data_IF_143320394138
#
_entry.id   IF_143320394138
#
_cell.length_a   1.000
_cell.length_b   1.000
_cell.length_c   1.000
_cell.angle_alpha   90.00
_cell.angle_beta   90.00
_cell.angle_gamma   90.00
#
_symmetry.space_group_name_H-M   'P 1'
#
loop_
_entity.id
_entity.type
_entity.pdbx_description
1 polymer ?
#
# COMPACT_ATOMS: atom_id res chain seq x y z
N UNK A 1 14.03 8.58 -14.13
CA UNK A 1 12.71 8.11 -14.92
C UNK A 1 11.88 7.24 -14.44
N UNK A 2 10.84 7.81 -14.65
CA UNK A 2 9.64 7.00 -13.84
C UNK A 2 9.26 5.56 -15.34
N UNK A 3 9.01 4.55 -14.38
CA UNK A 3 8.08 3.63 -15.29
C UNK A 3 7.24 4.05 -16.40
N UNK A 4 7.32 3.67 -17.92
CA UNK A 4 6.06 3.79 -18.30
C UNK A 4 5.39 2.67 -19.23
N UNK A 5 5.86 1.16 -18.97
CA UNK A 5 5.33 -0.08 -19.08
C UNK A 5 5.44 -1.09 -18.02
N UNK A 6 4.73 -1.80 -18.13
CA UNK A 6 4.73 -3.16 -16.66
C UNK A 6 5.86 -3.98 -16.92
N UNK A 7 6.63 -3.94 -17.76
CA UNK A 7 8.01 -4.77 -18.27
C UNK A 7 9.20 -3.82 -17.60
N UNK A 8 8.72 -2.90 -17.01
CA UNK A 8 9.86 -1.62 -16.30
C UNK A 8 9.63 -1.69 -14.86
N UNK A 9 8.97 -2.92 -14.27
CA UNK A 9 8.96 -3.06 -12.76
C UNK A 9 9.02 -4.64 -12.83
N UNK A 10 9.99 -4.69 -11.50
CA UNK A 10 10.38 -5.98 -10.89
C UNK A 10 10.31 -5.55 -9.38
N UNK A 11 9.98 -6.51 -8.70
CA UNK A 11 9.85 -6.62 -7.21
C UNK A 11 11.06 -6.17 -6.48
N UNK A 12 10.59 -5.56 -4.90
CA UNK A 12 11.95 -4.62 -5.07
C UNK A 12 13.05 -5.75 -4.25
N UNK A 13 13.26 -6.65 -3.84
CA UNK A 13 13.69 -7.71 -3.64
C UNK A 13 13.52 -8.98 -3.66
N UNK A 14 14.32 -10.27 -3.56
CA UNK A 14 13.48 -11.33 -3.46
C UNK A 14 12.45 -11.97 -2.48
N UNK A 15 13.10 -11.16 -1.37
CA UNK A 15 12.23 -11.51 -0.06
C UNK A 15 10.71 -11.43 -0.61
N UNK A 16 10.46 -10.12 -1.15
CA UNK A 16 8.94 -9.58 -1.17
C UNK A 16 8.17 -10.49 -1.04
N UNK A 17 7.77 -11.67 -1.98
CA UNK A 17 6.74 -12.58 -1.96
C UNK A 17 6.55 -14.08 -0.77
N UNK A 18 8.07 -14.10 -0.27
CA UNK A 18 8.04 -14.86 0.81
C UNK A 18 7.60 -14.14 2.00
N UNK A 19 8.02 -13.14 2.42
CA UNK A 19 7.27 -12.04 3.46
C UNK A 19 5.49 -12.19 3.18
N UNK A 20 5.13 -11.83 1.96
CA UNK A 20 4.20 -11.47 1.61
C UNK A 20 2.93 -12.65 2.16
N UNK A 21 3.39 -13.96 1.90
CA UNK A 21 2.97 -15.10 1.78
C UNK A 21 2.53 -15.65 3.53
N UNK A 22 4.32 -15.09 3.73
CA UNK A 22 4.20 -15.60 5.78
C UNK A 22 3.01 -14.98 6.39
N UNK A 23 2.75 -13.54 5.83
CA UNK A 23 1.85 -12.72 6.77
C UNK A 23 0.56 -13.21 6.10
N UNK A 24 -0.09 -13.51 5.07
CA UNK A 24 -1.02 -14.19 4.38
C UNK A 24 -1.61 -15.51 5.29
N UNK A 25 -0.25 -16.27 5.18
CA UNK A 25 -0.35 -17.51 6.16
C UNK A 25 -0.81 -17.34 7.50
N UNK A 26 -0.44 -16.56 8.26
CA UNK A 26 -0.86 -16.07 9.46
C UNK A 26 -1.63 -15.17 9.81
N UNK A 27 -3.03 -15.13 8.81
CA UNK A 27 -4.41 -14.63 8.71
C UNK A 27 -4.15 -13.16 8.67
N UNK A 28 -2.63 -12.58 7.86
CA UNK A 28 -3.33 -10.99 7.48
C UNK A 28 -3.66 -10.87 6.42
N UNK A 29 -4.42 -9.65 6.24
CA UNK A 29 -5.29 -9.45 4.63
C UNK A 29 -3.74 -8.86 4.32
N UNK A 30 -3.59 -8.62 3.01
CA UNK A 30 -2.37 -8.17 2.22
C UNK A 30 -3.50 -7.01 1.09
N UNK A 31 -2.84 -5.34 1.62
CA UNK A 31 -3.60 -4.13 1.01
C UNK A 31 -2.61 -3.39 0.62
N UNK A 32 -2.49 -2.79 -0.39
CA UNK A 32 -1.97 -1.51 -1.33
C UNK A 32 -2.28 -0.49 -0.82
N UNK A 33 -1.91 0.32 -0.26
CA UNK A 33 -2.34 1.92 -0.44
C UNK A 33 -1.35 2.94 -0.95
N UNK A 34 -1.64 3.43 -1.98
CA UNK A 34 -0.95 3.85 -3.03
C UNK A 34 -1.22 5.54 -3.26
N UNK A 35 -0.56 6.35 -3.62
CA UNK A 35 -0.67 7.70 -4.11
C UNK A 35 -0.63 7.95 -5.59
N UNK A 36 -1.55 8.20 -6.52
CA UNK A 36 -1.73 7.59 -8.08
C UNK A 36 -2.56 9.31 -8.69
N UNK A 37 -1.67 10.21 -7.92
CA UNK A 37 -2.38 11.64 -8.57
C UNK A 37 -2.18 11.49 -9.79
N UNK A 38 -1.25 10.74 -10.98
CA UNK A 38 -1.46 11.17 -12.02
C UNK A 38 -2.92 10.54 -13.08
N UNK A 39 -3.50 9.89 -11.98
CA UNK A 39 -4.58 9.48 -12.63
C UNK A 39 -5.96 10.05 -12.54
N UNK A 40 -6.22 10.94 -12.05
CA UNK A 40 -6.72 12.31 -11.59
C UNK A 40 -7.97 11.79 -11.85
N UNK A 41 -8.79 11.95 -12.86
CA UNK A 41 -9.91 11.64 -13.30
C UNK A 41 -10.46 10.54 -14.21
N UNK A 42 -9.41 10.20 -15.06
CA UNK A 42 -9.31 9.63 -16.66
C UNK A 42 -9.34 7.87 -15.45
N UNK A 43 -10.15 7.45 -15.02
CA UNK A 43 -9.98 5.91 -14.24
C UNK A 43 -9.46 5.01 -15.41
N UNK A 44 -9.98 5.15 -16.25
CA UNK A 44 -9.66 4.11 -17.68
C UNK A 44 -8.89 4.66 -18.51
N UNK A 45 -7.76 5.48 -18.39
CA UNK A 45 -6.91 6.31 -18.99
C UNK A 45 -5.46 5.12 -18.67
N UNK A 46 -4.64 5.57 -19.19
CA UNK A 46 -3.44 4.70 -19.99
C UNK A 46 -2.57 5.03 -18.67
N UNK A 47 -2.62 5.87 -17.58
CA UNK A 47 -1.76 6.01 -16.42
C UNK A 47 -3.03 4.73 -15.20
N UNK A 48 -4.14 4.82 -15.46
CA UNK A 48 -4.84 3.88 -14.55
C UNK A 48 -4.55 2.78 -15.45
N UNK A 49 -4.75 2.32 -16.40
CA UNK A 49 -4.75 0.47 -16.80
C UNK A 49 -3.35 0.12 -16.32
N UNK A 50 -2.47 1.15 -16.16
CA UNK A 50 -0.51 0.70 -16.03
C UNK A 50 -0.78 0.15 -14.83
N UNK A 51 -1.42 1.15 -13.99
CA UNK A 51 -1.62 1.00 -12.28
C UNK A 51 -2.38 -0.55 -11.95
N UNK A 52 -3.10 -0.87 -12.52
CA UNK A 52 -4.34 -1.87 -12.93
C UNK A 52 -3.40 -2.96 -12.66
N UNK A 53 -2.54 -2.78 -14.14
CA UNK A 53 -1.60 -4.08 -14.77
C UNK A 53 -0.48 -4.34 -13.47
N UNK A 54 -0.10 -3.13 -12.89
CA UNK A 54 1.03 -3.87 -11.68
C UNK A 54 0.42 -4.54 -10.43
N UNK A 55 -0.89 -3.97 -10.49
CA UNK A 55 -1.35 -4.57 -9.41
C UNK A 55 -1.90 -6.28 -9.76
N UNK A 56 -2.79 -6.63 -10.88
CA UNK A 56 -2.62 -7.55 -11.47
C UNK A 56 -1.52 -8.59 -11.47
N UNK A 57 -0.45 -7.62 -11.96
CA UNK A 57 0.90 -9.21 -12.03
C UNK A 57 1.45 -9.04 -10.60
N UNK A 58 1.13 -8.42 -9.30
CA UNK A 58 1.76 -8.31 -8.73
C UNK A 58 0.94 -9.36 -7.72
N UNK A 59 -0.22 -9.27 -8.14
CA UNK A 59 -1.05 -10.59 -7.34
C UNK A 59 -1.02 -11.47 -7.98
N UNK A 60 -0.59 -11.91 -9.05
CA UNK A 60 -0.42 -12.86 -9.83
C UNK A 60 0.61 -13.93 -9.44
N UNK A 61 1.95 -12.92 -9.42
CA UNK A 61 2.95 -13.50 -9.22
C UNK A 61 2.70 -14.08 -7.33
N UNK A 62 2.36 -13.40 -6.52
CA UNK A 62 1.53 -13.62 -5.15
C UNK A 62 0.96 -15.02 -4.95
N UNK A 63 -0.05 -15.52 -5.88
CA UNK A 63 -0.56 -16.41 -5.36
C UNK A 63 -1.28 -16.38 -4.33
N UNK A 64 -2.01 -15.50 -3.59
CA UNK A 64 -2.38 -14.99 -2.54
C UNK A 64 -3.38 -13.68 -2.81
N UNK A 65 -4.98 -13.80 -2.13
CA UNK A 65 -5.36 -12.04 -2.29
C UNK A 65 -4.80 -11.40 -1.88
N UNK A 66 -5.04 -10.81 -3.15
CA UNK A 66 -4.52 -9.25 -2.62
C UNK A 66 -5.45 -7.68 -2.98
N UNK A 67 -5.75 -6.98 -1.98
CA UNK A 67 -6.43 -5.65 -2.05
C UNK A 67 -5.69 -4.38 -2.57
N UNK A 68 -6.09 -3.59 -3.13
CA UNK A 68 -5.80 -1.97 -3.34
C UNK A 68 -6.44 -1.29 -3.30
N UNK A 69 -6.15 -0.16 -2.28
CA UNK A 69 -6.88 1.19 -2.20
C UNK A 69 -5.69 2.50 -2.93
N UNK A 70 -6.43 2.93 -3.92
CA UNK A 70 -5.91 3.83 -4.56
C UNK A 70 -6.44 5.56 -4.68
N UNK A 71 -5.58 6.70 -4.14
CA UNK A 71 -6.13 7.68 -4.06
C UNK A 71 -5.66 8.20 -5.66
N UNK A 72 -6.36 8.75 -6.56
CA UNK A 72 -6.29 9.08 -8.06
C UNK A 72 -5.74 10.76 -8.13
N UNK A 73 -6.45 11.11 -6.41
CA UNK A 73 -6.15 12.98 -6.72
C UNK A 73 -5.67 13.38 -5.17
N UNK A 74 -5.26 15.04 -5.48
CA UNK A 74 -5.25 15.25 -4.08
C UNK A 74 -6.86 15.52 -2.87
N UNK A 75 -7.10 14.02 -2.21
CA UNK A 75 -7.77 14.17 -1.92
C UNK A 75 -8.13 14.16 -0.45
N UNK A 76 -8.73 13.86 0.54
CA UNK A 76 -8.89 13.25 2.09
C UNK A 76 -8.37 12.15 1.86
N UNK A 77 -8.29 11.34 0.79
CA UNK A 77 -7.70 9.76 1.02
C UNK A 77 -6.33 9.75 0.50
N UNK A 78 -5.50 10.76 -0.08
CA UNK A 78 -4.04 10.62 -0.29
C UNK A 78 -3.64 10.55 1.14
N UNK A 79 -2.53 9.95 1.11
CA UNK A 79 -1.47 9.54 2.60
C UNK A 79 -0.62 11.00 2.35
N UNK A 80 -0.56 11.57 3.88
CA UNK A 80 -0.82 11.30 4.75
C UNK A 80 -2.30 10.80 5.56
N UNK A 81 -3.10 11.28 5.48
CA UNK A 81 -3.78 11.13 6.17
C UNK A 81 -4.60 9.82 6.04
N UNK A 82 -5.30 9.34 7.05
CA UNK A 82 -5.53 7.73 7.49
C UNK A 82 -6.97 7.65 6.78
N UNK A 83 -8.03 8.43 6.06
CA UNK A 83 -9.08 8.33 5.62
C UNK A 83 -9.02 7.15 4.36
N UNK A 84 -8.11 6.75 3.54
CA UNK A 84 -7.83 5.31 3.01
C UNK A 84 -8.33 4.08 3.48
N UNK A 85 -7.00 4.19 4.40
CA UNK A 85 -7.30 2.89 5.76
C UNK A 85 -9.05 2.85 6.13
N UNK A 86 -9.69 4.17 6.75
CA UNK A 86 -11.15 4.26 7.14
C UNK A 86 -11.85 3.01 5.70
N UNK A 87 -11.67 3.60 4.60
CA UNK A 87 -12.60 3.19 3.37
C UNK A 87 -11.94 1.95 3.32
N UNK A 88 -10.65 1.07 3.21
CA UNK A 88 -10.67 -0.18 3.49
C UNK A 88 -11.16 -0.71 4.11
N UNK A 89 -11.15 -0.75 5.80
CA UNK A 89 -12.15 -1.07 6.46
C UNK A 89 -13.80 -1.49 6.48
N UNK A 90 -14.29 0.14 5.63
CA UNK A 90 -15.42 -0.01 5.24
C UNK A 90 -16.09 -1.15 4.04
N UNK A 91 -15.34 -1.14 2.85
CA UNK A 91 -15.58 -1.62 2.22
C UNK A 91 -14.96 -2.53 1.69
N UNK A 92 -13.70 -3.00 2.23
CA UNK A 92 -13.00 -4.16 1.58
C UNK A 92 -12.86 -5.37 3.05
N UNK A 93 -13.23 -4.77 4.45
CA UNK A 93 -13.18 -5.89 5.81
C UNK A 93 -14.16 -6.37 5.84
N UNK A 94 -15.32 -6.61 5.32
CA UNK A 94 -16.46 -7.43 5.59
C UNK A 94 -16.96 -7.10 6.72
N UNK A 95 -17.00 -6.29 7.19
CA UNK A 95 -17.38 -6.07 8.39
C UNK A 95 -16.49 -5.76 9.80
N UNK A 96 -15.11 -6.29 9.51
CA UNK A 96 -14.12 -6.84 10.61
C UNK A 96 -13.38 -5.67 11.11
N UNK A 97 -13.15 -5.35 12.39
CA UNK A 97 -12.03 -4.74 12.19
C UNK A 97 -10.58 -4.99 12.67
N UNK A 98 -10.13 -3.98 11.98
CA UNK A 98 -8.56 -4.86 12.28
C UNK A 98 -7.79 -4.43 13.24
N UNK A 99 -7.16 -5.03 13.79
CA UNK A 99 -6.22 -5.33 14.76
C UNK A 99 -4.77 -4.67 14.69
N UNK A 100 -4.96 -3.39 15.36
CA UNK A 100 -3.84 -2.42 14.72
C UNK A 100 -2.67 -3.43 15.14
N UNK A 101 -2.18 -3.87 16.41
CA UNK A 101 -1.43 -4.23 16.93
C UNK A 101 -0.76 -5.36 16.83
N UNK A 102 -1.10 -6.12 16.06
CA UNK A 102 -1.22 -6.97 14.72
C UNK A 102 -1.21 -7.06 13.52
N UNK A 103 -0.48 -5.44 12.95
CA UNK A 103 -0.58 -5.37 11.61
C UNK A 103 0.15 -4.22 11.72
N UNK A 104 0.77 -4.13 10.38
CA UNK A 104 1.90 -3.27 10.07
C UNK A 104 2.12 -2.98 8.58
N UNK A 105 2.70 -1.35 8.30
CA UNK A 105 2.80 -0.94 7.23
C UNK A 105 4.00 -0.81 6.63
N UNK A 106 3.97 -1.06 5.21
CA UNK A 106 5.14 -0.88 4.79
C UNK A 106 5.88 0.19 3.57
N UNK A 107 5.80 0.98 3.79
CA UNK A 107 6.31 2.14 2.36
C UNK A 107 7.71 2.74 2.79
N UNK A 108 8.19 3.09 1.75
CA UNK A 108 9.61 3.93 1.39
C UNK A 108 9.23 5.41 1.44
N UNK A 109 8.65 6.18 1.98
CA UNK A 109 8.02 7.46 1.94
C UNK A 109 8.27 7.60 3.44
N UNK A 110 9.61 7.62 3.95
CA UNK A 110 9.76 7.47 5.58
C UNK A 110 10.23 8.78 5.92
N UNK A 111 11.04 9.08 5.31
CA UNK A 111 11.51 11.02 5.43
C UNK A 111 13.44 10.65 6.02
N UNK A 112 13.62 9.68 5.48
CA UNK A 112 15.06 9.13 5.26
C UNK A 112 16.07 10.36 4.51
N UNK A 113 17.44 10.40 4.45
CA UNK A 113 18.11 11.08 4.01
C UNK A 113 17.88 10.90 2.30
N UNK A 114 17.75 11.32 1.55
CA UNK A 114 17.13 11.06 0.32
C UNK A 114 15.50 10.43 -0.33
N UNK A 115 14.53 10.21 0.68
CA UNK A 115 13.36 10.04 0.31
C UNK A 115 13.06 11.07 -0.15
N UNK A 116 12.08 10.97 -0.88
CA UNK A 116 10.90 11.94 -1.94
C UNK A 116 9.91 12.64 -0.81
N UNK A 117 9.88 12.03 0.42
CA UNK A 117 9.13 12.56 1.63
C UNK A 117 8.66 11.47 3.08
N UNK A 118 7.69 11.71 3.52
CA UNK A 118 7.28 11.04 4.63
C UNK A 118 6.00 10.73 4.81
N UNK A 119 5.58 10.10 3.30
CA UNK A 119 3.86 10.27 3.40
C UNK A 119 3.54 8.33 4.20
N UNK A 120 4.27 7.87 3.95
CA UNK A 120 4.08 6.60 4.67
C UNK A 120 4.31 6.43 5.92
N UNK A 121 5.27 6.96 6.17
CA UNK A 121 5.56 6.74 7.86
C UNK A 121 4.25 8.03 8.33
N UNK A 122 4.34 8.84 8.48
CA UNK A 122 3.32 9.63 8.38
C UNK A 122 1.14 8.92 8.27
N UNK A 123 1.22 8.59 7.25
CA UNK A 123 0.09 7.38 6.98
C UNK A 123 -0.01 6.64 8.13
N UNK A 124 1.14 5.95 8.59
CA UNK A 124 0.98 4.65 9.71
C UNK A 124 0.70 5.20 11.14
N UNK A 125 1.63 6.52 11.22
CA UNK A 125 1.21 6.95 12.44
C UNK A 125 -0.73 7.99 12.69
N UNK A 126 -1.52 8.56 11.41
CA UNK A 126 -2.18 8.73 11.56
C UNK A 126 -3.45 7.53 11.66
N UNK A 127 -2.78 6.83 10.71
CA UNK A 127 -3.93 4.97 11.11
C UNK A 127 -3.98 4.90 12.83
N UNK A 128 -2.82 4.81 13.31
CA UNK A 128 -2.85 4.51 14.72
C UNK A 128 -3.64 5.62 15.67
N UNK A 129 -3.23 6.61 15.34
CA UNK A 129 -3.80 8.13 16.32
C UNK A 129 -5.80 8.09 15.75
N UNK A 130 -5.80 8.09 14.22
CA UNK A 130 -7.33 7.54 14.11
C UNK A 130 -8.30 6.68 15.00
N UNK A 131 -7.60 5.59 14.93
CA UNK A 131 -7.95 4.32 15.46
C UNK A 131 -7.49 3.58 16.86
N UNK A 132 -7.10 4.76 18.00
CA UNK A 132 -7.03 4.88 19.26
C UNK A 132 -5.43 3.30 19.27
N UNK A 133 -4.74 3.25 18.52
CA UNK A 133 -3.65 2.24 18.64
C UNK A 133 -2.32 2.52 18.06
N UNK A 134 -1.69 2.12 17.62
CA UNK A 134 0.16 2.59 16.94
C UNK A 134 -0.01 1.20 15.78
N UNK A 135 0.07 1.97 14.44
CA UNK A 135 0.06 0.43 13.84
C UNK A 135 1.65 0.65 13.16
N UNK A 136 2.69 -0.50 13.31
CA UNK A 136 3.92 -0.72 13.44
C UNK A 136 4.04 -0.37 11.97
N UNK A 137 5.06 0.78 11.56
CA UNK A 137 5.48 1.02 10.85
C UNK A 137 7.35 0.20 10.11
N UNK A 138 7.51 -0.20 8.87
CA UNK A 138 8.49 -0.96 8.58
C UNK A 138 8.80 -0.03 7.33
N UNK A 139 10.17 -0.05 6.79
CA UNK A 139 11.00 0.64 5.82
C UNK A 139 10.99 -0.80 4.49
N UNK A 140 10.50 -1.09 3.49
CA UNK A 140 11.36 -2.13 2.59
C UNK A 140 12.50 -2.83 2.68
N UNK A 141 13.44 -2.34 3.01
CA UNK A 141 14.80 -3.03 3.68
C UNK A 141 14.59 -3.44 4.83
N UNK A 142 13.65 -2.93 5.96
CA UNK A 142 13.27 -3.99 7.08
C UNK A 142 12.66 -5.02 6.97
N UNK A 143 11.17 -4.98 5.93
CA UNK A 143 10.35 -5.69 5.66
C UNK A 143 11.05 -6.83 4.75
N UNK A 144 11.57 -6.80 3.67
CA UNK A 144 11.82 -7.74 2.68
C UNK A 144 13.66 -7.81 2.13
N UNK A 145 14.64 -7.82 3.30
CA UNK A 145 15.61 -7.72 2.90
C UNK A 145 16.21 -7.31 2.42
#
# INVERSE_FOLDING_TARGET
VFPTSLSQYALWSGGVLAELRAAHAAGCKLVIFSNQGGIKGAHEGKTAARVKGVIDWVAEELGVPLFACIATQKSEYRKPGAPMWGLMLRELNGGVQAHLAASSYTGDAAGRPGDIGDSDRDFAAAVGAAHGGSLAFRTPEEAFG
#
